data_IF_201192354551
#
_entry.id   IF_201192354551
#
_cell.length_a   1.000
_cell.length_b   1.000
_cell.length_c   1.000
_cell.angle_alpha   90.00
_cell.angle_beta   90.00
_cell.angle_gamma   90.00
#
_symmetry.space_group_name_H-M   'P 1'
#
loop_
_entity.id
_entity.type
_entity.pdbx_description
1 polymer ?
#
# COMPACT_ATOMS: atom_id res chain seq x y z
N UNK A 1 10.36 14.43 -60.99
CA UNK A 1 9.72 13.24 -60.39
C UNK A 1 10.85 13.15 -59.31
N UNK A 2 12.09 12.55 -59.43
CA UNK A 2 13.36 12.17 -58.50
C UNK A 2 13.30 13.11 -57.37
N UNK A 3 12.98 14.61 -57.50
CA UNK A 3 13.14 15.15 -56.25
C UNK A 3 11.86 14.93 -55.14
N UNK A 4 10.63 14.75 -56.25
CA UNK A 4 9.17 14.33 -55.00
C UNK A 4 9.69 12.85 -54.43
N UNK A 5 9.92 11.65 -54.91
CA UNK A 5 10.53 10.70 -54.27
C UNK A 5 11.37 10.83 -53.60
N UNK A 6 12.32 11.35 -52.72
CA UNK A 6 13.51 11.59 -52.14
C UNK A 6 12.53 12.74 -50.91
N UNK A 7 11.84 13.57 -51.04
CA UNK A 7 10.69 14.31 -50.04
C UNK A 7 9.93 13.07 -49.76
N UNK A 8 9.45 12.12 -50.42
CA UNK A 8 8.41 10.91 -49.39
C UNK A 8 9.28 9.69 -48.62
N UNK A 9 10.47 9.66 -49.46
CA UNK A 9 11.08 9.09 -48.94
C UNK A 9 11.54 9.45 -47.14
N UNK A 10 11.98 10.58 -46.67
CA UNK A 10 12.56 11.33 -46.14
C UNK A 10 11.44 11.38 -44.79
N UNK A 11 10.13 11.95 -45.58
CA UNK A 11 9.19 11.46 -44.74
C UNK A 11 8.38 10.54 -43.88
N UNK A 12 8.76 9.62 -44.82
CA UNK A 12 8.27 7.85 -44.30
C UNK A 12 9.37 7.51 -43.07
N UNK A 13 10.52 7.87 -43.43
CA UNK A 13 11.76 8.02 -42.58
C UNK A 13 11.40 8.57 -41.18
N UNK A 14 10.93 9.63 -41.21
CA UNK A 14 10.50 10.66 -40.17
C UNK A 14 9.30 10.14 -39.28
N UNK A 15 8.49 9.67 -39.88
CA UNK A 15 7.10 9.23 -39.10
C UNK A 15 7.37 7.94 -38.51
N UNK A 16 8.80 6.66 -39.24
CA UNK A 16 8.90 5.86 -38.44
C UNK A 16 9.88 6.12 -37.12
N UNK A 17 10.58 6.80 -37.05
CA UNK A 17 11.50 7.28 -36.39
C UNK A 17 10.74 7.76 -34.92
N UNK A 18 9.41 8.66 -35.35
CA UNK A 18 8.48 9.41 -34.10
C UNK A 18 7.70 8.23 -33.72
N UNK A 19 7.78 7.20 -34.57
CA UNK A 19 6.71 5.86 -33.58
C UNK A 19 7.33 4.96 -32.95
N UNK A 20 8.65 4.87 -33.47
CA UNK A 20 9.66 4.31 -32.22
C UNK A 20 10.27 4.73 -31.23
N UNK A 21 10.06 6.35 -31.57
CA UNK A 21 10.98 6.97 -30.39
C UNK A 21 9.33 7.07 -29.29
N UNK A 22 8.10 7.32 -29.54
CA UNK A 22 7.12 6.82 -29.03
C UNK A 22 6.87 5.84 -28.39
N UNK A 23 6.93 4.80 -28.98
CA UNK A 23 6.88 3.19 -28.26
C UNK A 23 7.71 2.92 -27.20
N UNK A 24 9.39 3.37 -27.05
CA UNK A 24 10.38 3.76 -26.05
C UNK A 24 9.71 4.44 -25.14
N UNK A 25 9.44 5.58 -25.37
CA UNK A 25 9.18 6.56 -24.12
C UNK A 25 7.73 5.73 -23.34
N UNK A 26 6.63 5.04 -24.51
CA UNK A 26 5.66 4.53 -23.57
C UNK A 26 6.01 3.28 -22.42
N UNK A 27 7.17 2.71 -22.97
CA UNK A 27 7.80 1.38 -22.90
C UNK A 27 8.27 2.29 -21.29
N UNK A 28 9.20 2.97 -21.29
CA UNK A 28 9.62 3.54 -20.39
C UNK A 28 8.92 4.12 -19.13
N UNK A 29 7.34 4.63 -19.74
CA UNK A 29 6.78 5.39 -18.59
C UNK A 29 5.74 4.11 -17.74
N UNK A 30 5.42 3.42 -18.47
CA UNK A 30 4.96 1.52 -17.82
C UNK A 30 5.96 1.26 -17.02
N UNK A 31 7.37 0.91 -17.57
CA UNK A 31 7.97 0.73 -16.38
C UNK A 31 8.40 1.57 -15.26
N UNK A 32 8.47 2.65 -15.24
CA UNK A 32 8.53 3.56 -13.91
C UNK A 32 7.26 3.50 -13.33
N UNK A 33 5.78 3.50 -14.19
CA UNK A 33 4.54 3.51 -13.46
C UNK A 33 4.29 2.08 -12.60
N UNK A 34 5.10 0.87 -12.99
CA UNK A 34 5.28 -0.37 -12.65
C UNK A 34 5.97 -0.44 -10.54
N UNK A 35 7.25 0.64 -11.60
CA UNK A 35 8.05 0.96 -9.96
C UNK A 35 7.47 1.49 -8.77
N UNK A 36 6.75 2.51 -9.02
CA UNK A 36 6.29 3.49 -8.28
C UNK A 36 4.97 3.12 -7.65
N UNK A 37 4.39 1.94 -8.24
CA UNK A 37 3.39 0.85 -8.04
C UNK A 37 3.67 -0.15 -7.49
N UNK A 38 4.70 -0.11 -6.60
CA UNK A 38 5.67 -1.48 -5.75
C UNK A 38 5.22 -2.67 -6.96
N UNK A 39 5.35 -2.74 -8.22
CA UNK A 39 4.96 -3.15 -9.03
C UNK A 39 3.61 -4.44 -8.86
N UNK A 40 2.73 -3.45 -8.50
CA UNK A 40 1.26 -4.08 -8.26
C UNK A 40 1.26 -5.22 -7.11
N UNK A 41 2.45 -5.02 -6.19
CA UNK A 41 2.47 -5.89 -4.93
C UNK A 41 2.77 -5.50 -4.07
N UNK A 42 1.97 -6.31 -2.82
CA UNK A 42 2.10 -5.37 -1.39
C UNK A 42 3.32 -4.77 -1.26
N UNK A 43 2.95 -3.09 -0.84
CA UNK A 43 3.97 -2.09 -0.82
C UNK A 43 4.67 -2.16 1.05
N UNK A 44 3.65 -2.68 2.17
CA UNK A 44 3.77 -3.10 3.11
C UNK A 44 4.05 -4.47 3.43
N UNK A 45 5.67 -4.42 3.07
CA UNK A 45 5.92 -6.10 3.27
C UNK A 45 7.54 -5.81 3.84
N UNK A 46 8.02 -6.62 4.77
CA UNK A 46 8.98 -6.56 5.74
C UNK A 46 10.50 -7.38 4.69
N UNK A 47 10.34 -7.66 3.61
CA UNK A 47 11.16 -8.08 2.72
C UNK A 47 11.08 -6.92 1.69
N UNK A 48 10.18 -6.10 1.67
CA UNK A 48 10.42 -4.50 1.16
C UNK A 48 11.19 -3.50 2.28
N UNK A 49 11.52 -3.80 3.23
CA UNK A 49 11.97 -2.99 4.09
C UNK A 49 11.17 -1.95 4.61
N UNK A 50 9.40 -2.24 4.78
CA UNK A 50 8.81 -1.78 5.58
C UNK A 50 8.64 -1.56 7.11
N UNK A 51 8.58 -0.60 7.55
CA UNK A 51 9.00 -0.63 9.59
C UNK A 51 7.80 -0.38 10.32
N UNK A 52 7.65 -0.72 11.38
CA UNK A 52 6.52 -0.40 12.05
C UNK A 52 7.13 0.88 12.83
N UNK A 53 6.90 2.29 12.94
CA UNK A 53 7.39 3.52 13.28
C UNK A 53 6.95 3.39 14.48
N UNK A 54 5.90 3.08 14.89
CA UNK A 54 5.27 3.27 16.31
C UNK A 54 5.68 2.05 17.33
N UNK A 55 6.78 1.09 17.15
CA UNK A 55 6.62 0.13 17.71
C UNK A 55 7.07 -0.14 18.95
N UNK A 56 7.74 1.12 19.64
CA UNK A 56 7.93 1.71 21.41
C UNK A 56 6.18 1.47 21.83
N UNK A 57 5.50 1.82 21.34
CA UNK A 57 4.01 2.41 22.32
C UNK A 57 2.81 0.67 21.69
N UNK A 58 3.39 0.18 20.65
CA UNK A 58 2.82 -0.79 20.58
C UNK A 58 3.34 -2.37 21.66
N UNK A 59 2.78 -3.73 20.96
CA UNK A 59 2.92 -4.72 21.29
C UNK A 59 3.07 -5.78 20.14
N UNK A 60 3.93 -6.84 20.60
CA UNK A 60 3.97 -7.74 18.99
C UNK A 60 3.76 -9.70 20.08
N UNK A 61 2.53 -10.09 19.85
CA UNK A 61 2.16 -11.30 20.28
C UNK A 61 3.10 -12.31 19.24
N UNK A 62 3.95 -12.95 19.95
CA UNK A 62 4.63 -14.27 19.61
C UNK A 62 6.32 -13.65 18.86
N UNK A 63 6.63 -12.24 19.76
CA UNK A 63 7.52 -11.50 19.37
C UNK A 63 7.42 -11.05 17.91
N UNK A 64 9.02 -10.99 17.34
CA UNK A 64 9.08 -10.25 15.51
C UNK A 64 8.02 -10.72 14.74
N UNK A 65 7.41 -12.24 14.58
CA UNK A 65 6.62 -13.08 14.09
C UNK A 65 5.16 -12.73 14.21
N UNK A 66 4.87 -11.54 15.40
CA UNK A 66 3.52 -11.02 15.50
C UNK A 66 3.73 -9.83 14.89
N UNK A 67 4.70 -9.49 13.77
CA UNK A 67 4.50 -8.22 12.80
C UNK A 67 3.46 -8.08 12.20
N UNK A 68 2.45 -7.15 11.52
CA UNK A 68 1.43 -7.35 10.58
C UNK A 68 1.85 -7.14 9.42
N UNK A 69 3.42 -6.86 9.16
CA UNK A 69 4.35 -6.22 7.90
C UNK A 69 4.75 -7.94 7.80
N UNK A 70 4.58 -8.75 8.35
CA UNK A 70 5.57 -10.39 7.97
C UNK A 70 4.61 -10.48 5.85
N UNK A 71 5.48 -11.33 5.58
CA UNK A 71 5.80 -11.80 4.37
C UNK A 71 4.50 -12.61 4.09
N UNK A 72 4.25 -13.91 5.63
CA UNK A 72 3.54 -14.92 5.45
C UNK A 72 1.95 -14.35 5.53
N UNK A 73 0.83 -14.58 5.04
CA UNK A 73 -0.45 -14.55 4.67
C UNK A 73 -1.23 -14.57 6.01
N UNK A 74 -1.15 -15.69 6.85
CA UNK A 74 -1.92 -15.83 7.69
C UNK A 74 -1.04 -16.68 8.53
N UNK A 75 -0.76 -16.77 10.19
CA UNK A 75 -0.54 -17.16 10.83
C UNK A 75 -1.55 -17.09 12.20
N UNK A 76 -1.69 -18.38 13.01
CA UNK A 76 -2.89 -18.70 14.32
C UNK A 76 -1.85 -18.13 15.44
N UNK A 77 -2.55 -17.06 16.00
CA UNK A 77 -1.97 -16.30 17.69
C UNK A 77 -0.93 -15.49 17.08
N UNK A 78 -0.45 -14.96 15.95
CA UNK A 78 0.74 -13.91 15.83
C UNK A 78 -0.19 -12.57 15.10
N UNK A 79 0.10 -11.33 15.86
CA UNK A 79 -0.38 -10.15 15.94
C UNK A 79 0.30 -9.30 16.17
N UNK A 80 -0.12 -8.27 15.66
CA UNK A 80 0.61 -6.24 16.57
C UNK A 80 -0.77 -6.19 16.92
N UNK A 81 -0.19 -5.84 18.52
CA UNK A 81 -1.89 -5.02 19.18
C UNK A 81 -1.25 -3.75 19.77
N UNK A 82 -2.50 -2.74 19.92
CA UNK A 82 -1.86 -1.28 20.11
C UNK A 82 -2.82 -1.23 21.26
N UNK A 83 -3.03 -0.30 21.99
CA UNK A 83 -4.00 -0.11 23.22
C UNK A 83 -4.73 1.14 22.51
N UNK A 84 -5.64 1.67 23.38
CA UNK A 84 -6.63 2.64 23.17
C UNK A 84 -5.71 3.71 23.24
N UNK A 85 -5.92 4.99 21.84
CA UNK A 85 -5.51 6.51 22.02
C UNK A 85 -4.39 6.05 21.37
N UNK A 86 -3.78 4.84 20.99
CA UNK A 86 -2.20 4.78 19.68
C UNK A 86 -2.72 3.95 19.10
N UNK A 87 -1.44 4.63 18.23
CA UNK A 87 -1.96 3.78 16.43
C UNK A 87 -1.00 2.96 15.85
N UNK A 88 -0.86 1.91 15.21
CA UNK A 88 -0.39 0.84 14.49
C UNK A 88 0.39 1.95 12.99
N UNK A 89 1.66 2.73 13.53
CA UNK A 89 2.48 3.65 12.74
C UNK A 89 3.32 2.99 11.49
N UNK A 90 2.99 2.26 10.56
CA UNK A 90 3.61 1.33 8.87
C UNK A 90 4.24 2.98 8.47
N UNK A 91 6.27 2.93 8.42
CA UNK A 91 6.54 3.54 7.20
C UNK A 91 7.30 2.52 6.03
N UNK A 92 6.96 3.39 4.55
CA UNK A 92 7.68 2.59 3.89
C UNK A 92 9.09 3.46 3.65
N UNK A 93 10.12 2.25 3.37
CA UNK A 93 11.47 2.99 2.96
C UNK A 93 11.25 3.89 1.35
N UNK A 94 10.30 3.93 0.50
CA UNK A 94 10.56 4.44 -0.92
C UNK A 94 8.73 4.68 -0.42
N UNK A 95 8.20 6.14 -1.09
CA UNK A 95 6.99 6.27 -1.26
C UNK A 95 6.25 5.50 -3.16
N UNK A 96 5.37 4.87 -2.45
CA UNK A 96 4.41 4.50 -3.75
C UNK A 96 3.41 4.90 -3.89
N UNK A 97 2.72 4.68 -5.28
CA UNK A 97 1.27 4.78 -5.74
C UNK A 97 0.60 3.35 -5.25
N UNK A 98 -0.57 4.20 -4.26
CA UNK A 98 -1.48 3.13 -3.84
C UNK A 98 -2.86 3.36 -4.24
N UNK A 99 -4.33 2.44 -4.08
CA UNK A 99 -5.19 2.48 -4.31
C UNK A 99 -6.10 1.74 -3.63
N UNK A 100 -5.49 0.55 -2.97
CA UNK A 100 -6.32 -0.56 -2.49
C UNK A 100 -5.33 -0.99 -0.98
N UNK A 101 -6.02 -0.96 0.05
CA UNK A 101 -5.38 -1.34 1.51
C UNK A 101 -6.41 -2.53 1.89
N UNK A 102 -5.93 -3.72 2.14
CA UNK A 102 -6.21 -4.61 2.95
C UNK A 102 -5.92 -4.93 4.13
N UNK A 103 -6.34 -5.67 5.19
CA UNK A 103 -6.11 -5.37 6.49
C UNK A 103 -7.23 -6.63 7.01
N UNK A 104 -5.95 -7.38 7.54
CA UNK A 104 -6.52 -8.41 8.64
C UNK A 104 -6.43 -7.96 10.05
N UNK A 105 -7.45 -7.89 11.00
CA UNK A 105 -7.63 -7.89 11.92
C UNK A 105 -7.78 -9.52 12.58
N UNK A 106 -7.85 -9.69 13.83
CA UNK A 106 -8.38 -10.76 14.69
C UNK A 106 -9.33 -11.19 14.35
N UNK A 107 -9.32 -12.75 13.77
CA UNK A 107 -10.54 -13.31 13.20
C UNK A 107 -10.48 -15.11 14.12
N UNK A 108 -10.17 -15.13 15.10
CA UNK A 108 -10.62 -16.26 16.13
C UNK A 108 -11.74 -16.31 17.03
N UNK A 109 -12.51 -14.85 16.94
CA UNK A 109 -14.40 -14.82 17.38
C UNK A 109 -14.53 -13.48 16.92
N UNK A 110 -16.02 -13.39 17.31
CA UNK A 110 -16.85 -12.83 16.38
C UNK A 110 -16.57 -11.35 17.11
N UNK A 111 -15.59 -10.20 17.13
CA UNK A 111 -15.06 -9.31 17.69
C UNK A 111 -14.93 -7.94 16.90
N UNK A 112 -15.72 -6.90 16.65
CA UNK A 112 -15.01 -5.59 16.05
C UNK A 112 -14.52 -4.58 16.64
N UNK A 113 -13.77 -4.00 15.97
CA UNK A 113 -12.75 -3.30 16.05
C UNK A 113 -13.07 -1.44 16.00
N UNK A 114 -13.22 -0.85 16.55
CA UNK A 114 -13.20 0.99 16.60
C UNK A 114 -11.91 1.80 16.06
N UNK A 115 -11.78 1.65 14.72
CA UNK A 115 -10.58 2.22 13.76
C UNK A 115 -10.94 3.62 12.95
N UNK A 116 -9.84 4.04 13.37
CA UNK A 116 -9.79 5.22 12.24
C UNK A 116 -8.41 4.74 11.62
N UNK A 117 -8.52 5.00 10.40
CA UNK A 117 -6.90 4.36 9.24
C UNK A 117 -6.99 5.90 8.69
N UNK A 118 -5.70 5.89 7.69
CA UNK A 118 -5.14 7.21 7.38
C UNK A 118 -4.00 7.01 7.00
N UNK A 119 -3.83 7.25 5.48
CA UNK A 119 -2.37 6.88 4.77
C UNK A 119 -1.79 8.40 4.80
N UNK A 120 -0.73 8.61 4.65
CA UNK A 120 0.19 9.83 4.92
C UNK A 120 0.97 10.20 3.51
N UNK A 121 1.54 11.17 3.26
CA UNK A 121 2.36 11.83 1.75
C UNK A 121 3.36 13.05 3.24
N UNK A 122 4.61 12.39 3.38
CA UNK A 122 5.18 13.57 3.91
C UNK A 122 4.97 14.19 5.50
N UNK A 123 3.97 13.60 5.80
CA UNK A 123 3.16 14.41 7.31
C UNK A 123 1.76 14.86 6.96
N UNK A 124 1.62 14.77 5.51
CA UNK A 124 0.00 15.46 4.94
C UNK A 124 -0.91 13.95 5.50
N UNK A 125 -1.73 14.14 6.10
CA UNK A 125 -3.13 12.90 6.37
C UNK A 125 -4.03 13.16 5.75
N UNK A 126 -4.19 12.13 4.49
CA UNK A 126 -6.00 11.51 4.31
C UNK A 126 -6.71 10.45 5.16
N UNK A 127 -7.17 10.49 5.18
CA UNK A 127 -8.50 9.59 5.80
C UNK A 127 -9.28 9.00 5.07
N UNK A 128 -8.81 7.57 5.33
CA UNK A 128 -9.51 6.38 4.00
C UNK A 128 -10.30 5.78 4.92
N UNK A 129 -10.45 5.92 6.25
CA UNK A 129 -12.05 4.99 7.11
C UNK A 129 -11.99 5.63 7.93
N UNK A 130 -13.19 5.57 8.83
CA UNK A 130 -13.55 5.47 10.24
C UNK A 130 -14.96 5.00 10.39
N UNK A 131 -14.63 4.11 10.89
CA UNK A 131 -16.16 2.84 11.42
C UNK A 131 -15.22 1.67 11.85
N UNK A 132 -16.42 0.42 12.49
CA UNK A 132 -16.37 -0.19 12.86
C UNK A 132 -15.59 -1.30 11.38
N UNK A 133 -14.56 -1.66 12.12
CA UNK A 133 -13.85 -3.16 11.41
C UNK A 133 -14.16 -4.52 11.91
N UNK A 134 -13.75 -5.64 11.34
CA UNK A 134 -13.51 -7.05 11.73
C UNK A 134 -13.22 -7.64 10.24
N UNK A 135 -12.62 -8.51 11.12
CA UNK A 135 -11.96 -10.10 9.58
C UNK A 135 -11.22 -9.42 9.17
N UNK A 136 -11.59 -9.42 7.78
CA UNK A 136 -10.78 -8.47 6.85
C UNK A 136 -11.48 -7.14 6.05
N UNK A 137 -11.02 -6.59 6.51
CA UNK A 137 -11.21 -5.32 5.86
C UNK A 137 -10.05 -4.78 4.38
N UNK A 138 -11.15 -4.34 3.56
CA UNK A 138 -10.51 -3.59 1.85
C UNK A 138 -10.90 -2.94 1.85
N UNK A 139 -10.26 -1.64 1.84
CA UNK A 139 -10.64 -0.28 1.41
C UNK A 139 -10.01 0.15 -0.10
N UNK A 140 -11.08 0.67 -0.89
CA UNK A 140 -9.94 1.54 -2.02
C UNK A 140 -10.50 2.70 -2.11
N UNK A 141 -9.42 3.41 -2.57
CA UNK A 141 -9.58 4.84 -2.45
C UNK A 141 -8.88 5.48 -3.88
N UNK A 142 -9.20 6.71 -4.09
CA UNK A 142 -8.37 7.62 -5.05
C UNK A 142 -6.96 7.13 -5.31
N UNK A 143 -6.08 7.14 -6.49
CA UNK A 143 -4.81 6.70 -6.35
C UNK A 143 -4.41 8.05 -5.69
N UNK A 144 -3.26 7.54 -5.01
CA UNK A 144 -2.34 8.79 -4.42
C UNK A 144 -1.16 7.92 -3.54
N UNK A 145 -0.19 8.72 -4.40
CA UNK A 145 1.30 8.79 -3.41
C UNK A 145 2.02 8.71 -1.84
N UNK A 146 1.47 7.17 -1.74
CA UNK A 146 2.35 7.43 0.07
C UNK A 146 3.05 6.81 1.07
N UNK A 147 3.69 7.65 1.87
CA UNK A 147 4.95 7.31 3.03
C UNK A 147 4.63 6.29 3.83
N UNK A 148 3.34 6.68 4.75
CA UNK A 148 3.08 6.17 5.51
C UNK A 148 1.63 5.34 5.64
N UNK A 149 1.38 4.66 6.85
CA UNK A 149 -0.07 4.26 7.00
C UNK A 149 -0.25 4.21 8.39
N UNK A 150 -1.55 4.85 8.96
CA UNK A 150 -1.65 4.83 10.43
C UNK A 150 -3.02 4.16 10.47
N UNK A 151 -2.72 3.28 11.70
CA UNK A 151 -4.14 2.60 12.10
C UNK A 151 -4.26 2.79 13.35
N UNK A 152 -5.01 4.02 13.45
CA UNK A 152 -5.80 4.33 14.97
C UNK A 152 -6.50 3.63 15.47
N UNK A 153 -6.24 3.08 17.24
CA UNK A 153 -7.33 2.51 17.91
C UNK A 153 -8.11 3.19 18.70
N UNK A 154 -9.61 3.72 18.08
CA UNK A 154 -10.16 4.83 18.86
C UNK A 154 -11.09 4.35 20.23
N UNK A 155 -11.14 2.98 20.59
CA UNK A 155 -12.34 2.29 21.20
C UNK A 155 -11.87 0.76 21.87
N UNK A 156 -10.81 0.05 21.68
CA UNK A 156 -10.90 -0.86 21.19
C UNK A 156 -11.50 -1.42 20.62
N UNK A 157 -11.64 -3.39 20.84
CA UNK A 157 -12.81 -3.85 20.62
C UNK A 157 -13.96 -4.56 21.28
N UNK A 158 -14.84 -5.42 20.73
CA UNK A 158 -16.24 -5.66 21.78
C UNK A 158 -16.16 -6.42 22.84
N UNK A 159 -14.48 -6.95 22.94
CA UNK A 159 -14.39 -8.10 24.12
C UNK A 159 -12.87 -7.64 25.03
N UNK A 160 -12.00 -6.16 24.41
CA UNK A 160 -11.28 -6.05 24.96
C UNK A 160 -10.82 -4.30 24.72
N UNK A 161 -9.62 -3.73 25.07
CA UNK A 161 -9.56 -2.15 24.81
C UNK A 161 -8.37 -2.56 23.82
N UNK A 162 -7.70 -3.23 22.75
CA UNK A 162 -6.94 -3.79 22.33
C UNK A 162 -7.24 -3.41 21.05
N UNK A 163 -6.41 -2.74 19.95
CA UNK A 163 -6.50 -3.06 19.07
C UNK A 163 -5.42 -4.27 18.10
N UNK A 164 -5.63 -6.01 17.85
CA UNK A 164 -5.26 -6.60 16.92
C UNK A 164 -5.01 -6.95 15.37
N UNK A 165 -4.08 -6.45 15.15
CA UNK A 165 -3.81 -6.55 13.45
C UNK A 165 -3.12 -7.50 13.18
N UNK A 166 -3.47 -8.38 12.35
CA UNK A 166 -2.58 -9.61 12.37
C UNK A 166 -1.83 -9.56 10.44
N UNK A 167 -2.41 -8.76 9.51
CA UNK A 167 -1.82 -8.19 8.45
C UNK A 167 -1.81 -7.16 7.62
N UNK A 168 -1.02 -6.09 7.18
CA UNK A 168 -1.70 -5.72 6.59
C UNK A 168 -1.19 -5.33 5.00
N UNK A 169 -1.79 -5.27 3.99
CA UNK A 169 -1.00 -5.16 2.57
C UNK A 169 -1.79 -3.61 1.91
N UNK A 170 -0.66 -3.24 0.87
CA UNK A 170 -1.56 -2.14 0.24
C UNK A 170 -0.87 -2.08 -1.43
N UNK A 171 -1.60 -2.48 -2.07
CA UNK A 171 -1.39 -2.11 -3.76
C UNK A 171 -1.84 -1.22 -4.64
N UNK A 172 -1.24 -0.93 -5.50
CA UNK A 172 -2.22 -0.87 -6.76
C UNK A 172 -2.73 -1.77 -7.45
N UNK A 173 -4.50 -1.59 -7.41
CA UNK A 173 -5.27 -2.36 -7.84
C UNK A 173 -5.60 -1.68 -9.43
N UNK A 174 -5.33 -2.23 -10.62
CA UNK A 174 -6.31 -1.97 -11.64
C UNK A 174 -7.49 -2.07 -12.08
N UNK A 175 -8.17 -0.83 -12.41
CA UNK A 175 -9.60 -0.88 -12.09
C UNK A 175 -10.38 -1.48 -13.36
#
# INVERSE_FOLDING_TARGET
MAKHINQIFVLILLINISIVANQLCLRQQAKIKSIVRAHYKNAFSQYKGALISSKILIGFVGGNNGSCLRDNIYTFNLYTESPIGYSIDLALIQKYEINTLKIWFWDGDNRYYNVKITILLDGEETQIYNNLARNILTITFPSQIVSELRILNIAGNTYNTQLHVIKVEAFYKLS
#
